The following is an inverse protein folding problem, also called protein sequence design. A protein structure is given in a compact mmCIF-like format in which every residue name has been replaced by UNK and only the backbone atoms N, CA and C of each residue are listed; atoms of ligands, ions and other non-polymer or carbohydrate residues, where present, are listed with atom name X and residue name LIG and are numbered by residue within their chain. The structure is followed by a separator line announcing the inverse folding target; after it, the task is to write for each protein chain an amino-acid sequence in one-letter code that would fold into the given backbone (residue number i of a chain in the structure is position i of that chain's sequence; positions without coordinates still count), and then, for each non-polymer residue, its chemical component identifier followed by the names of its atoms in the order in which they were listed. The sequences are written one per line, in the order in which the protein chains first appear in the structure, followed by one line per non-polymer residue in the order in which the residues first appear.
data_IF_436595870813
#
_entry.id   IF_436595870813
#
_cell.length_a   1.000
_cell.length_b   1.000
_cell.length_c   1.000
_cell.angle_alpha   90.00
_cell.angle_beta   90.00
_cell.angle_gamma   90.00
#
_symmetry.space_group_name_H-M   'P 1'
#
loop_
_entity.id
_entity.type
_entity.pdbx_description
1 polymer ?
#
# COMPACT_ATOMS: atom_id res chain seq x y z
N UNK A 1 -2.72 -10.61 21.47
CA UNK A 1 -1.62 -9.04 21.66
C UNK A 1 -2.03 -8.09 20.64
N UNK A 2 -1.52 -8.20 19.46
CA UNK A 2 -1.97 -7.41 18.32
C UNK A 2 -3.18 -6.48 17.71
N UNK A 3 -4.31 -7.60 18.07
CA UNK A 3 -6.04 -6.95 18.16
C UNK A 3 -6.23 -6.01 19.68
N UNK A 4 -5.10 -5.43 20.17
CA UNK A 4 -5.28 -4.93 21.22
C UNK A 4 -5.12 -3.39 20.67
N UNK A 5 -4.12 -3.72 20.05
CA UNK A 5 -3.15 -2.31 19.28
C UNK A 5 -3.67 -1.73 18.18
N UNK A 6 -4.30 -2.34 17.26
CA UNK A 6 -5.31 -1.79 16.24
C UNK A 6 -6.19 -1.12 16.70
N UNK A 7 -7.44 -1.33 17.77
CA UNK A 7 -8.24 -0.14 18.37
C UNK A 7 -7.47 0.62 19.43
N UNK A 8 -6.96 0.71 20.14
CA UNK A 8 -5.99 1.83 20.66
C UNK A 8 -5.00 2.58 19.55
N UNK A 9 -4.56 2.23 18.45
CA UNK A 9 -4.45 3.28 17.19
C UNK A 9 -5.63 4.17 16.56
N UNK A 10 -6.70 3.46 16.68
CA UNK A 10 -7.81 3.86 15.90
C UNK A 10 -8.42 4.74 16.69
N UNK A 11 -8.41 4.71 17.94
CA UNK A 11 -8.95 5.66 18.99
C UNK A 11 -8.12 6.83 19.10
N UNK A 12 -6.80 6.54 18.93
CA UNK A 12 -5.82 7.57 19.27
C UNK A 12 -5.87 8.90 18.12
N UNK A 13 -6.38 8.04 16.40
CA UNK A 13 -6.23 8.45 15.22
C UNK A 13 -7.41 9.26 15.48
N UNK A 14 -8.87 8.51 15.67
CA UNK A 14 -10.01 9.28 15.71
C UNK A 14 -9.91 10.89 16.66
N UNK A 15 -8.94 10.99 17.81
CA UNK A 15 -9.16 11.54 18.79
C UNK A 15 -8.03 12.97 18.24
N UNK A 16 -6.84 12.88 17.37
CA UNK A 16 -6.52 13.06 17.08
C UNK A 16 -6.79 14.07 15.64
N UNK A 17 -7.81 13.55 14.94
CA UNK A 17 -8.35 14.05 13.82
C UNK A 17 -9.62 15.34 14.13
N UNK A 18 -10.47 14.44 15.29
CA UNK A 18 -11.14 15.83 15.80
C UNK A 18 -10.71 16.87 16.21
N UNK A 19 -9.55 16.88 17.05
CA UNK A 19 -8.71 18.17 17.54
C UNK A 19 -8.30 18.85 16.33
N UNK A 20 -7.88 18.39 15.36
CA UNK A 20 -7.43 19.21 14.13
C UNK A 20 -8.71 19.47 13.40
N UNK A 21 -9.67 19.40 13.52
CA UNK A 21 -10.89 19.49 12.34
C UNK A 21 -11.06 21.52 12.73
N UNK A 22 -10.75 21.39 13.68
CA UNK A 22 -11.32 23.24 14.56
C UNK A 22 -9.71 24.03 14.54
N UNK A 23 -8.29 23.69 13.93
CA UNK A 23 -7.77 24.59 14.32
C UNK A 23 -7.20 25.11 12.62
N UNK A 24 -7.74 26.56 12.36
CA UNK A 24 -7.58 27.30 11.21
C UNK A 24 -5.81 27.35 10.94
N UNK A 25 -4.63 27.12 11.91
CA UNK A 25 -3.58 26.97 10.79
C UNK A 25 -2.85 25.69 11.56
N UNK A 26 -3.00 24.48 11.07
CA UNK A 26 -2.51 23.25 12.07
C UNK A 26 -1.14 23.65 11.66
N UNK A 27 -0.38 23.31 12.96
CA UNK A 27 1.30 23.44 13.08
C UNK A 27 1.45 21.69 11.96
N UNK A 28 2.84 21.85 11.69
CA UNK A 28 2.88 20.74 10.52
C UNK A 28 3.26 19.59 11.53
N UNK A 29 3.84 19.65 12.64
CA UNK A 29 3.67 18.64 13.81
C UNK A 29 2.67 18.94 14.73
N UNK A 30 2.36 17.92 15.54
CA UNK A 30 1.14 18.01 16.39
C UNK A 30 1.03 17.17 17.67
N UNK A 31 1.42 17.23 19.11
CA UNK A 31 0.90 16.76 19.40
C UNK A 31 -0.44 16.43 20.91
N UNK A 32 -0.57 15.62 21.11
CA UNK A 32 -1.82 15.56 21.80
C UNK A 32 -1.70 14.36 23.06
N UNK A 33 -2.10 15.00 24.10
CA UNK A 33 -1.77 14.19 25.23
C UNK A 33 -3.69 13.71 25.74
N UNK A 34 -3.90 12.20 25.74
CA UNK A 34 -5.26 11.14 25.44
C UNK A 34 -4.67 10.64 26.66
N UNK A 35 -5.86 9.66 27.04
CA UNK A 35 -6.03 9.22 28.21
C UNK A 35 -4.98 8.25 28.15
N UNK A 36 -4.58 7.40 26.77
CA UNK A 36 -3.66 6.08 26.80
C UNK A 36 -2.11 6.50 26.50
N UNK A 37 -2.18 7.78 26.43
CA UNK A 37 -0.45 8.35 26.57
C UNK A 37 -0.69 9.73 25.57
N UNK A 38 0.56 9.67 25.10
CA UNK A 38 0.79 11.07 23.72
C UNK A 38 0.47 10.54 22.69
N UNK A 39 -0.15 11.12 21.77
CA UNK A 39 -0.65 10.71 20.45
C UNK A 39 0.01 12.02 19.40
N UNK A 40 1.01 11.78 18.27
CA UNK A 40 1.43 12.90 17.49
C UNK A 40 0.76 12.86 16.29
N UNK A 41 1.00 13.96 15.61
CA UNK A 41 0.79 14.02 13.94
C UNK A 41 1.74 14.30 13.42
N UNK A 42 2.40 13.92 12.13
CA UNK A 42 3.63 14.53 11.68
C UNK A 42 3.22 14.84 10.25
N UNK A 43 4.08 16.02 9.85
CA UNK A 43 4.21 16.60 8.28
C UNK A 43 2.34 16.78 7.50
N UNK A 44 2.03 17.33 9.14
CA UNK A 44 0.35 17.61 8.77
C UNK A 44 -0.09 18.31 7.24
N UNK A 45 0.77 19.33 7.39
CA UNK A 45 0.28 20.26 5.79
C UNK A 45 0.72 19.40 4.54
N UNK A 46 1.87 18.29 4.47
CA UNK A 46 2.33 17.43 2.95
C UNK A 46 1.05 17.04 3.17
N UNK A 47 0.32 16.32 4.53
CA UNK A 47 -0.55 15.40 3.98
C UNK A 47 -2.24 16.08 3.73
N UNK A 48 -2.58 16.68 4.41
CA UNK A 48 -3.58 17.38 3.78
C UNK A 48 -3.51 18.03 2.74
N UNK A 49 -2.30 18.35 1.68
CA UNK A 49 -2.14 18.33 0.40
C UNK A 49 -2.16 17.40 -0.42
N UNK A 50 -1.96 15.95 0.15
CA UNK A 50 -2.30 14.37 -0.43
C UNK A 50 -3.86 14.37 -0.56
N UNK A 51 -4.43 14.50 0.56
CA UNK A 51 -5.62 14.47 0.97
C UNK A 51 -7.02 15.35 -0.22
N UNK A 52 -6.20 16.58 -0.16
CA UNK A 52 -6.93 17.59 -1.73
C UNK A 52 -7.10 17.14 -2.61
N UNK A 53 -5.62 16.63 -2.98
CA UNK A 53 -5.68 16.25 -4.30
C UNK A 53 -6.26 14.83 -4.64
N UNK A 54 -6.51 14.19 -3.28
CA UNK A 54 -7.51 12.62 -3.33
C UNK A 54 -8.91 13.11 -3.54
N UNK A 55 -9.42 14.30 -3.48
CA UNK A 55 -10.52 14.12 -2.84
C UNK A 55 -11.18 14.25 -1.11
N UNK A 56 -10.41 14.17 -0.56
CA UNK A 56 -10.73 13.69 0.90
C UNK A 56 -10.89 15.21 1.63
N UNK A 57 -11.57 15.52 2.15
CA UNK A 57 -11.40 16.89 2.61
C UNK A 57 -11.63 16.46 4.26
N UNK A 58 -12.14 15.39 4.70
CA UNK A 58 -11.99 14.69 5.94
C UNK A 58 -11.74 13.37 6.22
N UNK A 59 -11.15 12.50 7.05
CA UNK A 59 -10.88 11.65 6.88
C UNK A 59 -12.32 10.71 7.38
N UNK A 60 -12.75 11.58 8.53
CA UNK A 60 -14.80 11.05 8.27
C UNK A 60 -14.24 10.44 9.77
N UNK A 61 -15.45 9.92 10.49
CA UNK A 61 -15.73 9.61 11.75
C UNK A 61 -14.84 7.57 11.41
N UNK A 62 -13.90 7.87 12.32
CA UNK A 62 -12.63 7.03 12.26
C UNK A 62 -13.49 6.32 13.29
N UNK A 63 -14.26 5.15 13.38
CA UNK A 63 -14.81 4.29 14.54
C UNK A 63 -13.90 3.46 14.63
N UNK A 64 -14.27 2.85 16.20
CA UNK A 64 -12.78 1.97 16.54
C UNK A 64 -13.30 0.47 15.70
N UNK A 65 -14.53 0.15 15.04
CA UNK A 65 -14.32 -0.91 14.68
C UNK A 65 -13.53 -1.06 12.77
N UNK A 66 -12.69 -1.96 12.94
CA UNK A 66 -11.54 -2.28 11.72
C UNK A 66 -12.02 -3.88 11.08
N UNK A 67 -11.14 -4.05 10.05
CA UNK A 67 -11.10 -4.93 9.30
C UNK A 67 -9.75 -5.85 9.43
N UNK A 68 -8.98 -6.94 10.14
CA UNK A 68 -8.16 -7.27 9.99
C UNK A 68 -8.04 -8.42 8.80
N UNK A 69 -6.99 -7.94 7.50
CA UNK A 69 -6.63 -9.25 7.18
C UNK A 69 -5.41 -9.92 7.47
N UNK A 70 -5.63 -11.21 8.69
CA UNK A 70 -5.05 -12.09 8.81
C UNK A 70 -3.75 -12.62 7.87
N UNK A 71 -4.56 -12.86 6.40
CA UNK A 71 -3.26 -13.32 5.28
C UNK A 71 -2.29 -12.39 4.97
N UNK A 72 -2.37 -11.39 5.31
CA UNK A 72 -1.61 -10.16 4.90
C UNK A 72 -0.92 -9.79 5.86
N UNK A 73 0.22 -11.02 6.57
CA UNK A 73 1.35 -10.62 7.88
C UNK A 73 2.69 -10.46 6.67
N UNK A 74 2.86 -9.11 6.87
CA UNK A 74 4.21 -9.39 6.41
C UNK A 74 5.18 -9.32 7.52
N UNK A 75 6.59 -9.97 6.40
CA UNK A 75 7.61 -10.57 7.02
C UNK A 75 8.35 -9.91 8.15
N UNK A 76 8.11 -8.88 8.23
CA UNK A 76 8.60 -7.43 9.10
C UNK A 76 7.48 -7.15 10.31
N UNK A 77 6.54 -7.92 11.01
CA UNK A 77 6.03 -8.05 11.77
C UNK A 77 4.96 -6.67 11.79
N UNK A 78 5.33 -5.87 10.81
CA UNK A 78 4.15 -4.57 10.98
C UNK A 78 2.78 -5.20 10.22
N UNK A 79 1.56 -4.49 11.30
CA UNK A 79 0.15 -5.09 10.71
C UNK A 79 -0.79 -3.87 10.16
N UNK A 80 -0.96 -4.50 9.05
CA UNK A 80 -2.33 -3.77 8.46
C UNK A 80 -3.67 -4.67 8.51
N UNK A 81 -4.05 -3.37 9.08
CA UNK A 81 -5.73 -3.46 9.05
C UNK A 81 -6.71 -2.08 8.32
N UNK A 82 -8.17 -2.38 7.90
CA UNK A 82 -8.56 -1.66 7.23
C UNK A 82 -9.75 -1.08 8.36
N UNK A 83 -10.08 0.37 8.06
CA UNK A 83 -11.16 1.15 8.51
C UNK A 83 -12.36 -0.03 7.95
N UNK A 84 -13.44 0.17 8.94
CA UNK A 84 -14.84 -0.32 8.63
C UNK A 84 -15.49 -0.54 7.27
N UNK A 85 -15.39 0.85 6.98
CA UNK A 85 -15.67 0.87 5.72
C UNK A 85 -15.20 0.98 4.21
N UNK A 86 -13.72 0.30 4.77
CA UNK A 86 -12.75 -0.26 3.21
C UNK A 86 -11.90 1.03 2.88
N UNK A 87 -12.41 2.14 3.34
CA UNK A 87 -12.06 3.72 2.40
C UNK A 87 -10.20 3.42 2.44
N UNK A 88 -10.34 3.20 4.15
CA UNK A 88 -8.64 3.53 4.58
C UNK A 88 -7.64 2.33 4.66
N UNK A 89 -6.62 1.99 4.71
CA UNK A 89 -5.65 0.80 5.38
C UNK A 89 -4.93 1.69 6.09
N UNK A 90 -4.67 1.19 7.49
CA UNK A 90 -3.71 1.36 8.45
C UNK A 90 -2.52 0.99 8.84
N UNK A 91 -1.11 1.24 8.53
CA UNK A 91 -0.59 0.13 8.87
C UNK A 91 0.43 0.72 10.00
N UNK A 92 1.37 -0.31 10.67
CA UNK A 92 2.27 0.05 11.59
C UNK A 92 3.33 -0.09 10.81
N UNK A 93 4.49 0.97 11.09
CA UNK A 93 5.62 1.05 10.75
C UNK A 93 6.88 1.49 11.73
N UNK A 94 7.90 0.87 11.16
CA UNK A 94 8.88 0.69 12.49
C UNK A 94 9.69 2.73 12.44
N UNK A 95 10.50 2.72 13.17
CA UNK A 95 10.72 3.85 13.73
C UNK A 95 11.91 4.65 12.37
N UNK A 96 12.30 3.90 11.55
CA UNK A 96 12.93 3.62 10.24
C UNK A 96 12.09 4.00 9.68
N UNK A 97 10.88 3.82 8.88
CA UNK A 97 10.13 4.13 8.15
C UNK A 97 9.19 5.43 8.43
N UNK A 98 9.18 5.75 9.29
CA UNK A 98 8.62 6.48 9.60
C UNK A 98 9.82 8.07 9.75
N UNK A 99 11.15 7.84 9.72
CA UNK A 99 12.15 8.97 10.14
C UNK A 99 12.77 9.13 8.28
N UNK A 100 12.21 8.02 7.82
CA UNK A 100 11.57 8.25 5.98
C UNK A 100 9.93 8.99 5.64
N UNK A 101 9.33 8.75 5.86
CA UNK A 101 8.49 9.38 5.48
C UNK A 101 8.38 11.23 5.93
N UNK A 102 8.61 11.08 6.80
CA UNK A 102 9.04 12.53 7.73
C UNK A 102 10.02 13.52 6.98
N UNK A 103 10.85 12.94 6.43
CA UNK A 103 11.80 13.29 5.30
C UNK A 103 11.12 13.49 3.79
N UNK A 104 10.57 12.68 3.78
CA UNK A 104 10.24 12.64 2.10
C UNK A 104 8.65 13.44 2.10
N UNK A 105 8.22 13.84 2.78
CA UNK A 105 6.33 14.00 2.71
C UNK A 105 6.55 15.25 2.26
N UNK A 106 7.49 16.32 2.21
CA UNK A 106 7.36 17.77 1.64
C UNK A 106 7.54 17.53 0.09
N UNK A 107 8.58 17.07 -0.53
CA UNK A 107 8.82 16.17 -2.16
C UNK A 107 7.29 15.11 -2.70
N UNK A 108 7.16 14.36 -1.82
CA UNK A 108 6.09 13.75 -1.98
C UNK A 108 5.11 14.37 -2.34
N UNK A 109 4.36 15.03 -1.61
CA UNK A 109 3.14 15.88 -1.40
C UNK A 109 3.17 16.49 -2.52
N UNK A 110 3.94 16.99 -3.20
CA UNK A 110 4.45 18.27 -4.60
C UNK A 110 4.21 17.13 -5.30
N UNK A 111 4.78 15.97 -5.28
CA UNK A 111 5.00 15.02 -6.25
C UNK A 111 3.48 14.48 -6.94
N UNK A 112 2.67 13.89 -5.64
CA UNK A 112 1.40 13.56 -5.61
C UNK A 112 0.57 14.55 -6.31
N UNK A 113 0.62 16.23 -6.24
CA UNK A 113 -0.43 17.05 -6.95
C UNK A 113 0.02 17.29 -8.28
N UNK A 114 1.48 17.10 -8.61
CA UNK A 114 1.65 17.51 -9.86
C UNK A 114 1.71 16.11 -11.21
N UNK A 115 1.45 15.11 -10.36
CA UNK A 115 1.46 13.33 -10.81
C UNK A 115 -0.11 13.27 -10.29
N UNK A 116 -1.50 13.55 -10.98
CA UNK A 116 -2.79 13.13 -10.16
C UNK A 116 -2.58 11.47 -10.50
N UNK A 117 -2.28 11.02 -11.71
CA UNK A 117 -2.43 9.85 -12.06
C UNK A 117 -0.85 8.69 -11.18
N UNK A 118 -0.20 9.03 -10.66
CA UNK A 118 0.84 8.32 -10.13
C UNK A 118 -0.03 7.16 -9.37
N UNK A 119 0.64 5.90 -9.20
CA UNK A 119 -0.05 4.51 -8.90
C UNK A 119 1.07 4.45 -7.25
N UNK A 120 1.37 5.29 -6.91
CA UNK A 120 2.14 5.39 -5.15
C UNK A 120 1.01 5.13 -4.74
N UNK A 121 1.11 4.85 -3.65
CA UNK A 121 -0.16 4.15 -2.26
C UNK A 121 -0.30 5.77 -1.88
N UNK A 122 -1.77 6.46 -1.74
CA UNK A 122 -1.98 7.72 -1.14
C UNK A 122 -1.70 7.31 0.35
N UNK A 123 -0.45 8.23 1.30
CA UNK A 123 -0.38 8.50 1.74
C UNK A 123 -1.04 9.56 2.77
N UNK A 124 -1.83 9.61 3.85
CA UNK A 124 -2.96 10.59 4.05
C UNK A 124 -2.45 10.94 5.52
N UNK A 125 -1.81 10.54 6.14
CA UNK A 125 -1.27 10.98 7.68
C UNK A 125 -0.25 9.84 8.00
N UNK A 126 0.46 10.65 8.86
CA UNK A 126 1.41 10.11 9.64
C UNK A 126 1.35 10.53 11.42
N UNK A 127 1.35 9.25 11.94
CA UNK A 127 1.16 9.32 13.77
C UNK A 127 2.25 8.11 14.43
N UNK A 128 2.37 9.13 15.81
CA UNK A 128 3.38 8.36 16.68
C UNK A 128 2.14 8.11 17.84
N UNK A 129 1.55 6.87 18.70
CA UNK A 129 1.57 6.39 19.96
C UNK A 129 2.36 5.94 21.04
N UNK A 130 2.55 6.79 21.86
CA UNK A 130 3.29 6.74 22.62
C UNK A 130 2.77 6.53 24.32
N UNK A 131 3.03 5.25 24.46
CA UNK A 131 2.28 5.03 25.95
C UNK A 131 3.40 4.55 26.84
N UNK A 132 2.81 4.20 27.85
CA UNK A 132 3.51 4.32 29.08
C UNK A 132 4.65 2.63 28.95
N UNK A 133 4.03 1.54 28.04
CA UNK A 133 4.66 0.40 27.89
C UNK A 133 5.69 0.44 26.05
N UNK A 134 4.94 1.14 25.73
CA UNK A 134 5.62 1.05 23.91
C UNK A 134 5.27 2.37 22.86
N UNK A 135 5.77 3.28 22.08
CA UNK A 135 5.71 3.48 21.41
C UNK A 135 5.78 3.04 19.75
N UNK A 136 4.30 3.32 19.28
CA UNK A 136 3.88 2.65 18.02
C UNK A 136 3.75 3.42 16.89
N UNK A 137 4.18 3.42 15.55
CA UNK A 137 4.56 4.21 14.59
C UNK A 137 3.16 4.01 13.54
N UNK A 138 2.54 4.68 13.11
CA UNK A 138 1.60 4.49 11.87
C UNK A 138 1.08 4.84 10.84
N UNK A 139 1.00 4.90 9.26
CA UNK A 139 0.24 5.62 8.70
C UNK A 139 -1.08 5.32 8.43
N UNK A 140 -1.72 6.05 7.86
CA UNK A 140 -3.41 5.51 7.50
C UNK A 140 -3.09 6.28 5.76
N UNK A 141 -3.67 5.10 4.93
CA UNK A 141 -3.45 5.18 3.27
C UNK A 141 -4.70 4.93 2.68
N UNK A 142 -4.68 5.45 1.33
CA UNK A 142 -6.01 4.78 0.80
C UNK A 142 -5.86 3.89 0.40
N UNK A 143 -7.14 3.62 0.68
CA UNK A 143 -7.21 1.64 0.33
C UNK A 143 -7.15 1.35 -1.32
N UNK A 144 -5.92 0.69 -1.87
CA UNK A 144 -5.94 0.14 -3.18
C UNK A 144 -7.24 -0.36 -3.61
N UNK A 145 -7.71 -1.43 -2.55
CA UNK A 145 -8.63 -2.13 -2.60
C UNK A 145 -10.27 -1.73 -2.97
N UNK A 146 -9.91 -0.65 -2.57
CA UNK A 146 -11.28 0.26 -2.29
C UNK A 146 -12.40 0.09 -3.71
N UNK A 147 -13.42 -0.37 -3.54
CA UNK A 147 -14.20 -0.87 -4.76
C UNK A 147 -13.93 -2.01 -5.44
N UNK A 148 -12.70 -2.40 -4.58
CA UNK A 148 -13.10 -4.16 -4.85
C UNK A 148 -14.55 -4.90 -4.64
N UNK A 149 -14.47 -6.25 -4.61
CA UNK A 149 -15.67 -6.83 -4.03
C UNK A 149 -15.71 -6.48 -2.91
N UNK A 150 -17.50 -6.90 -2.08
CA UNK A 150 -17.79 -6.58 -0.83
C UNK A 150 -16.53 -6.77 0.05
N UNK A 151 -16.38 -6.41 1.45
CA UNK A 151 -15.33 -6.91 2.65
C UNK A 151 -15.97 -8.78 2.76
N UNK A 152 -16.87 -8.87 2.26
CA UNK A 152 -17.34 -9.76 2.76
C UNK A 152 -17.16 -11.08 1.57
N UNK A 153 -17.35 -10.74 0.42
CA UNK A 153 -17.09 -11.20 -1.15
C UNK A 153 -15.36 -11.23 -1.76
N UNK A 154 -14.90 -10.33 -0.81
CA UNK A 154 -13.02 -10.03 -0.60
C UNK A 154 -12.42 -11.33 -1.13
N UNK A 155 -12.64 -12.41 0.03
CA UNK A 155 -12.11 -13.93 -0.31
C UNK A 155 -12.03 -14.18 -1.76
N UNK A 156 -12.92 -13.78 -2.56
CA UNK A 156 -13.10 -14.63 -3.64
C UNK A 156 -11.91 -13.77 -4.40
N UNK A 157 -11.63 -12.96 -4.36
CA UNK A 157 -11.21 -11.83 -5.29
C UNK A 157 -9.13 -12.55 -5.19
N UNK A 158 -8.69 -11.96 -6.11
CA UNK A 158 -7.10 -12.57 -6.25
C UNK A 158 -6.00 -11.56 -6.65
N UNK A 159 -5.49 -11.54 -5.37
CA UNK A 159 -5.16 -9.94 -4.87
C UNK A 159 -2.81 -11.28 -4.86
N UNK A 160 -2.47 -10.00 -5.68
CA UNK A 160 -0.94 -10.47 -6.30
C UNK A 160 -0.14 -9.47 -5.64
N UNK A 161 0.86 -9.46 -5.18
CA UNK A 161 1.78 -8.59 -4.74
C UNK A 161 3.25 -8.83 -5.26
N UNK A 162 3.69 -8.03 -6.24
CA UNK A 162 4.68 -8.34 -7.12
C UNK A 162 5.66 -7.59 -7.12
N UNK A 163 7.29 -7.97 -7.00
CA UNK A 163 8.32 -7.72 -6.85
C UNK A 163 9.25 -6.58 -8.19
N UNK A 164 8.96 -7.80 -8.95
CA UNK A 164 9.53 -7.65 -10.33
C UNK A 164 10.12 -8.75 -10.84
N UNK A 165 10.16 -9.09 -12.17
CA UNK A 165 10.61 -10.23 -13.21
C UNK A 165 12.47 -11.04 -12.06
N UNK A 166 12.10 -12.32 -12.31
CA UNK A 166 12.95 -13.05 -11.47
C UNK A 166 13.10 -13.23 -10.40
N UNK A 167 11.86 -12.91 -9.33
CA UNK A 167 11.94 -12.91 -8.37
C UNK A 167 10.61 -14.17 -8.28
N UNK A 168 11.01 -14.87 -7.42
CA UNK A 168 10.26 -16.37 -7.01
C UNK A 168 9.56 -16.98 -5.24
N UNK A 169 8.58 -15.95 -5.10
CA UNK A 169 8.09 -16.02 -4.42
C UNK A 169 6.66 -16.62 -4.66
N UNK A 170 5.73 -17.24 -3.81
CA UNK A 170 5.05 -18.07 -3.58
C UNK A 170 3.59 -17.73 -2.66
N UNK A 171 2.63 -17.07 -3.17
CA UNK A 171 1.52 -17.07 -2.31
C UNK A 171 0.88 -18.48 -1.92
N UNK A 172 0.13 -18.29 -0.12
CA UNK A 172 -0.58 -19.53 0.07
C UNK A 172 -1.83 -19.27 -0.47
N UNK A 173 -2.63 -18.08 -0.65
CA UNK A 173 -3.86 -17.60 -0.52
C UNK A 173 -4.62 -16.46 -1.60
N UNK A 174 -5.62 -16.71 -1.97
CA UNK A 174 -5.91 -15.83 -3.17
C UNK A 174 -6.01 -14.49 -3.11
N UNK A 175 -6.11 -13.92 -1.30
CA UNK A 175 -5.54 -12.22 -1.15
C UNK A 175 -4.37 -12.65 -0.84
N UNK A 176 -3.26 -12.89 -0.83
CA UNK A 176 -1.54 -13.06 -1.01
C UNK A 176 -1.26 -14.15 -2.13
N UNK A 177 -1.26 -14.24 -3.09
CA UNK A 177 -0.58 -14.29 -4.40
C UNK A 177 0.25 -13.41 -4.53
N UNK A 178 1.94 -14.24 -5.19
CA UNK A 178 2.66 -13.63 -5.53
C UNK A 178 3.44 -14.14 -6.93
N UNK A 179 4.19 -14.14 -7.29
CA UNK A 179 4.99 -13.86 -8.82
C UNK A 179 5.07 -15.31 -9.47
N UNK A 180 5.39 -16.35 -8.41
CA UNK A 180 5.08 -17.52 -9.21
C UNK A 180 3.74 -18.32 -9.30
N UNK A 181 2.61 -17.35 -8.66
CA UNK A 181 0.81 -17.56 -9.03
C UNK A 181 1.01 -17.38 -10.05
N UNK A 182 1.69 -16.03 -10.36
CA UNK A 182 1.27 -14.67 -11.23
C UNK A 182 1.73 -15.87 -13.12
N UNK A 183 3.05 -16.26 -12.81
CA UNK A 183 3.15 -16.77 -13.80
C UNK A 183 2.83 -17.81 -14.01
N UNK A 184 2.53 -19.04 -13.34
CA UNK A 184 1.77 -20.15 -13.71
C UNK A 184 -0.13 -20.30 -13.52
N UNK A 185 -0.42 -18.71 -13.51
CA UNK A 185 -1.92 -18.17 -14.04
C UNK A 185 -1.94 -18.06 -15.24
N UNK A 186 -0.63 -17.57 -16.29
CA UNK A 186 -0.54 -16.75 -16.90
C UNK A 186 -1.49 -15.67 -16.87
N UNK A 187 -1.28 -14.52 -15.67
CA UNK A 187 -1.98 -13.34 -15.50
C UNK A 187 -0.87 -12.33 -16.47
N UNK A 188 -1.89 -11.21 -17.30
CA UNK A 188 -1.31 -10.21 -17.88
C UNK A 188 -2.42 -9.08 -17.83
N UNK A 189 -2.25 -7.74 -17.97
CA UNK A 189 -3.24 -6.62 -18.01
C UNK A 189 -3.06 -6.41 -18.97
N UNK A 190 -4.54 -6.17 -19.23
CA UNK A 190 -4.56 -4.71 -20.48
C UNK A 190 -4.76 -3.47 -20.03
N UNK A 191 -4.07 -2.42 -20.64
CA UNK A 191 -3.97 -1.39 -20.54
C UNK A 191 -3.92 -0.35 -22.23
N UNK A 192 -5.46 0.71 -22.35
CA UNK A 192 -5.91 0.96 -23.28
C UNK A 192 -4.55 2.11 -23.62
N UNK A 193 -3.66 2.96 -22.89
CA UNK A 193 -2.60 3.62 -22.96
C UNK A 193 -1.40 3.22 -22.62
N UNK A 194 -0.72 1.79 -23.09
CA UNK A 194 0.13 1.57 -22.90
C UNK A 194 1.78 2.66 -22.71
N UNK A 195 1.72 3.72 -23.22
CA UNK A 195 2.79 4.16 -23.58
C UNK A 195 2.55 5.39 -22.32
N UNK A 196 1.24 6.09 -22.12
CA UNK A 196 1.20 7.13 -20.86
C UNK A 196 1.34 6.14 -19.38
N UNK A 197 0.79 5.43 -19.95
CA UNK A 197 0.88 4.41 -18.31
C UNK A 197 2.38 4.15 -17.85
N UNK A 198 3.19 3.62 -18.74
CA UNK A 198 4.79 2.87 -18.59
C UNK A 198 5.17 4.44 -18.19
N UNK A 199 4.94 5.77 -18.95
CA UNK A 199 5.54 6.89 -18.82
C UNK A 199 5.54 7.48 -16.93
N UNK A 200 4.40 7.12 -16.55
CA UNK A 200 3.89 7.25 -14.90
C UNK A 200 4.40 6.58 -14.28
N UNK A 201 4.12 4.82 -14.51
CA UNK A 201 5.47 4.30 -13.49
C UNK A 201 6.42 4.69 -13.65
N UNK A 202 7.35 5.15 -14.54
CA UNK A 202 8.80 5.44 -14.86
C UNK A 202 9.21 6.77 -13.78
N UNK A 203 7.86 7.46 -13.99
CA UNK A 203 8.16 8.42 -13.09
C UNK A 203 7.68 8.15 -11.58
N UNK A 204 7.12 7.56 -11.44
CA UNK A 204 6.84 7.03 -9.68
C UNK A 204 8.27 6.21 -9.17
N UNK A 205 8.62 4.96 -10.26
CA UNK A 205 9.81 4.66 -9.62
C UNK A 205 10.68 5.44 -9.42
N UNK A 206 11.48 6.28 -10.42
CA UNK A 206 12.09 7.01 -10.36
C UNK A 206 12.36 7.90 -8.96
N UNK A 207 11.22 8.66 -8.89
CA UNK A 207 10.80 9.25 -7.56
C UNK A 207 11.45 8.66 -6.48
N UNK A 208 10.93 7.24 -6.46
CA UNK A 208 11.33 6.57 -5.31
C UNK A 208 12.98 5.73 -5.50
N UNK A 209 13.01 5.90 -6.07
CA UNK A 209 14.84 5.54 -6.26
C UNK A 209 15.55 6.48 -5.87
N UNK A 210 15.43 8.37 -6.12
CA UNK A 210 15.86 9.64 -5.68
C UNK A 210 16.05 8.95 -3.94
N UNK A 211 14.58 8.99 -3.57
CA UNK A 211 14.74 8.81 -2.05
C UNK A 211 15.69 7.40 -1.85
N UNK A 212 16.18 6.82 -2.12
CA UNK A 212 16.81 5.50 -2.26
C UNK A 212 15.71 4.51 -1.66
N UNK A 213 14.34 4.46 -1.72
CA UNK A 213 13.31 3.58 -1.38
C UNK A 213 13.55 2.02 -2.46
N UNK A 214 12.94 1.03 -1.71
CA UNK A 214 13.30 -0.18 -2.78
C UNK A 214 12.55 -1.17 -1.29
N UNK A 215 11.81 -2.31 -1.85
CA UNK A 215 11.27 -3.40 -1.32
C UNK A 215 10.02 -3.44 -1.96
N UNK A 216 9.52 -1.87 -2.44
CA UNK A 216 8.29 -1.77 -2.86
C UNK A 216 7.36 -2.75 -3.67
N UNK A 217 5.91 -2.88 -3.62
CA UNK A 217 5.76 -4.28 -4.53
C UNK A 217 4.23 -2.89 -5.10
N UNK A 218 4.08 -3.55 -6.72
CA UNK A 218 3.04 -3.78 -7.22
C UNK A 218 1.81 -5.10 -6.58
N UNK A 219 0.69 -4.14 -5.76
CA UNK A 219 -0.80 -4.35 -5.89
C UNK A 219 -1.45 -4.56 -7.08
N UNK A 220 -1.88 -5.80 -7.17
CA UNK A 220 -2.94 -6.47 -8.21
C UNK A 220 -4.12 -7.13 -7.85
N UNK A 221 -5.44 -6.61 -8.02
CA UNK A 221 -6.56 -7.35 -7.23
C UNK A 221 -7.22 -7.51 -8.38
N UNK A 222 -7.69 -9.01 -9.27
CA UNK A 222 -8.81 -8.95 -10.32
C UNK A 222 -9.68 -9.59 -9.28
N UNK A 223 -11.13 -8.78 -9.91
CA UNK A 223 -12.05 -8.96 -9.02
C UNK A 223 -12.55 -10.24 -8.98
N UNK A 224 -13.19 -10.72 -8.49
CA UNK A 224 -14.12 -12.22 -8.89
C UNK A 224 -15.63 -11.90 -9.53
N UNK A 225 -16.47 -12.41 -10.54
CA UNK A 225 -17.46 -11.98 -10.83
C UNK A 225 -18.12 -12.38 -9.86
N UNK A 226 -18.98 -12.09 -8.99
CA UNK A 226 -20.04 -12.93 -8.48
C UNK A 226 -20.62 -13.69 -9.50
N UNK A 227 -21.01 -15.29 -8.92
CA UNK A 227 -21.65 -16.03 -9.69
C UNK A 227 -22.65 -16.01 -8.68
N UNK A 228 -24.16 -15.34 -9.63
CA UNK A 228 -25.05 -15.27 -8.78
C UNK A 228 -25.20 -16.95 -8.80
N UNK A 229 -25.15 -17.31 -7.50
CA UNK A 229 -26.13 -18.95 -6.74
C UNK A 229 -27.50 -18.58 -6.70
N UNK A 230 -27.87 -19.27 -7.31
CA UNK A 230 -29.54 -19.50 -7.55
C UNK A 230 -30.01 -20.12 -8.61
N UNK A 231 -30.12 -21.81 -8.04
CA UNK A 231 -30.13 -22.98 -8.69
C UNK A 231 -30.30 -23.08 -9.81
N UNK A 232 -29.51 -24.12 -10.44
CA UNK A 232 -29.60 -25.37 -11.41
C UNK A 232 -30.07 -25.03 -13.33
N UNK A 233 -29.36 -24.04 -13.65
CA UNK A 233 -28.79 -24.19 -15.58
C UNK A 233 -27.35 -23.48 -15.28
N UNK A 234 -26.77 -24.54 -15.51
CA UNK A 234 -25.54 -24.17 -16.84
C UNK A 234 -25.31 -22.84 -17.64
N UNK A 235 -25.02 -22.18 -17.12
CA UNK A 235 -24.70 -21.01 -18.18
C UNK A 235 -22.86 -21.60 -18.82
N UNK A 236 -22.82 -21.75 -20.44
CA UNK A 236 -21.93 -21.53 -20.42
C UNK A 236 -21.60 -19.95 -21.35
N UNK A 237 -20.37 -19.16 -20.81
CA UNK A 237 -20.47 -18.02 -21.00
C UNK A 237 -20.06 -17.95 -22.81
N UNK A 238 -21.09 -16.64 -22.93
CA UNK A 238 -21.11 -16.66 -24.34
C UNK A 238 -19.50 -15.64 -24.52
N UNK A 239 -19.16 -15.74 -26.23
CA UNK A 239 -17.55 -15.10 -26.53
C UNK A 239 -18.25 -13.78 -26.62
N UNK A 240 -18.68 -13.17 -26.48
CA UNK A 240 -19.48 -11.87 -26.25
C UNK A 240 -18.92 -11.15 -24.76
N UNK A 241 -19.27 -11.99 -24.12
CA UNK A 241 -18.89 -11.19 -22.25
C UNK A 241 -17.34 -11.44 -21.99
N UNK A 242 -17.09 -11.92 -22.83
CA UNK A 242 -15.25 -11.83 -22.59
C UNK A 242 -14.60 -10.84 -22.82
N UNK A 243 -15.23 -9.46 -23.73
CA UNK A 243 -14.76 -8.41 -24.09
C UNK A 243 -15.10 -6.98 -23.26
N UNK A 244 -16.10 -7.25 -22.43
CA UNK A 244 -16.29 -6.15 -21.38
C UNK A 244 -15.52 -5.57 -20.37
N UNK A 245 -14.97 -6.52 -20.28
CA UNK A 245 -14.15 -6.26 -18.86
C UNK A 245 -12.40 -6.01 -18.20
N UNK A 246 -12.58 -4.76 -18.89
CA UNK A 246 -11.55 -3.32 -18.24
C UNK A 246 -11.36 -2.96 -17.10
N UNK A 247 -12.32 -2.78 -16.92
CA UNK A 247 -13.04 -2.39 -15.22
C UNK A 247 -12.87 -3.21 -13.53
N UNK A 248 -12.37 -3.93 -14.31
CA UNK A 248 -11.99 -5.20 -12.80
C UNK A 248 -10.53 -5.28 -12.00
N UNK A 249 -9.32 -4.66 -12.46
CA UNK A 249 -8.14 -4.66 -12.50
C UNK A 249 -8.20 -3.26 -11.46
N UNK A 250 -7.94 -3.87 -10.13
CA UNK A 250 -7.36 -2.53 -9.01
C UNK A 250 -5.91 -3.02 -8.93
N UNK A 251 -4.77 -1.35 -9.16
CA UNK A 251 -3.23 -1.67 -9.23
C UNK A 251 -2.72 -0.63 -8.24
N UNK A 252 -1.92 -0.37 -7.24
CA UNK A 252 -0.51 0.62 -7.39
C UNK A 252 0.73 -0.15 -6.26
N UNK A 253 1.28 0.76 -6.62
CA UNK A 253 2.43 0.76 -5.76
C UNK A 253 2.06 0.78 -4.09
N UNK A 254 2.89 -0.19 -3.16
CA UNK A 254 2.54 -0.20 -1.97
C UNK A 254 4.04 -0.44 -1.42
N UNK A 255 4.10 0.05 0.26
CA UNK A 255 5.65 0.00 1.21
C UNK A 255 6.83 0.74 0.19
N UNK A 256 5.86 1.88 0.34
CA UNK A 256 7.00 2.78 -0.50
C UNK A 256 7.85 3.56 0.57
N UNK A 257 8.10 2.89 2.38
CA UNK A 257 8.91 3.44 2.98
C UNK A 257 9.98 2.85 3.77
N UNK A 258 10.96 1.74 2.92
CA UNK A 258 11.80 0.72 2.96
C UNK A 258 12.92 1.58 2.35
N UNK A 259 13.59 1.94 2.84
CA UNK A 259 14.85 3.12 3.01
C UNK A 259 15.90 2.36 2.43
N UNK A 260 16.66 2.15 1.15
CA UNK A 260 17.87 1.35 1.90
C UNK A 260 19.37 1.96 2.40
N UNK A 261 19.59 1.56 3.47
CA UNK A 261 20.15 2.07 4.59
C UNK A 261 21.64 1.36 4.94
N UNK A 262 22.61 1.64 5.10
CA UNK A 262 23.69 0.33 5.60
C UNK A 262 23.40 -0.50 6.34
N UNK A 263 22.86 -0.93 7.13
CA UNK A 263 21.90 -2.26 7.46
C UNK A 263 21.78 -3.35 6.18
N UNK A 264 21.30 -2.68 5.33
CA UNK A 264 20.70 -3.49 4.44
C UNK A 264 21.96 -3.74 3.40
N UNK A 265 22.74 -2.89 3.12
CA UNK A 265 24.50 -2.72 2.42
C UNK A 265 24.94 -4.01 2.95
N UNK A 266 24.94 -4.31 4.41
CA UNK A 266 25.72 -5.70 5.53
C UNK A 266 24.85 -6.83 5.37
N UNK A 267 23.56 -6.71 4.87
CA UNK A 267 22.74 -7.69 4.40
C UNK A 267 23.56 -8.17 2.67
N UNK A 268 23.12 -7.18 2.02
CA UNK A 268 23.45 -7.78 0.80
C UNK A 268 25.01 -8.80 0.78
N UNK A 269 26.06 -7.85 1.22
CA UNK A 269 27.42 -8.32 1.44
C UNK A 269 27.44 -9.95 1.96
N UNK A 270 26.96 -10.14 3.09
CA UNK A 270 26.50 -11.10 3.87
C UNK A 270 25.62 -12.44 2.86
N UNK A 271 24.91 -11.99 2.09
CA UNK A 271 23.97 -13.12 0.83
C UNK A 271 25.24 -12.89 0.01
N UNK A 272 25.69 -12.06 -0.51
CA UNK A 272 26.54 -11.97 -1.35
C UNK A 272 28.21 -13.16 -1.34
N UNK A 273 28.28 -13.15 0.34
CA UNK A 273 29.30 -13.92 0.96
C UNK A 273 28.80 -15.68 0.91
N UNK A 274 27.56 -15.81 1.15
CA UNK A 274 26.86 -16.69 1.63
C UNK A 274 26.18 -17.97 0.82
N UNK A 275 26.90 -17.44 -1.22
CA UNK A 275 25.80 -17.72 -2.18
C UNK A 275 24.36 -18.30 -1.86
N UNK A 276 24.04 -16.98 -0.69
CA UNK A 276 22.28 -17.19 -0.75
C UNK A 276 22.23 -15.95 -1.74
N UNK A 277 21.09 -16.51 -3.00
CA UNK A 277 20.62 -15.49 -4.16
C UNK A 277 19.50 -14.96 -3.76
N UNK A 278 18.95 -14.32 -2.28
CA UNK A 278 18.16 -13.63 -1.68
C UNK A 278 18.18 -12.60 -2.64
N UNK A 279 17.15 -12.36 -3.90
CA UNK A 279 17.27 -11.68 -5.09
C UNK A 279 16.52 -10.11 -4.32
N UNK A 280 16.02 -10.31 -3.18
CA UNK A 280 15.45 -8.67 -2.64
C UNK A 280 16.14 -7.96 -1.96
N UNK A 281 17.74 -8.20 -2.28
CA UNK A 281 18.42 -6.96 -1.31
C UNK A 281 19.61 -6.39 -2.33
N UNK A 282 18.91 -5.94 -3.45
CA UNK A 282 20.02 -5.13 -4.71
C UNK A 282 19.74 -3.64 -3.96
N UNK A 283 20.36 -2.84 -4.98
CA UNK A 283 20.37 -1.29 -5.10
C UNK A 283 19.39 -0.58 -5.67
N UNK A 284 18.87 0.11 -5.00
CA UNK A 284 17.45 0.82 -5.87
C UNK A 284 17.24 1.37 -7.46
N UNK A 285 18.88 1.27 -7.77
CA UNK A 285 18.51 1.18 -9.55
C UNK A 285 18.14 0.08 -10.23
N UNK A 286 18.90 -1.10 -9.79
CA UNK A 286 18.45 -2.30 -10.03
C UNK A 286 17.31 -2.90 -9.59
N UNK A 287 16.86 -2.72 -8.55
CA UNK A 287 15.82 -2.59 -7.95
C UNK A 287 14.23 -2.22 -9.16
N UNK A 288 14.44 -0.76 -9.38
CA UNK A 288 13.84 0.28 -10.35
C UNK A 288 13.55 -0.89 -11.35
N UNK A 289 14.90 -1.22 -11.89
CA UNK A 289 15.32 -1.54 -13.49
C UNK A 289 14.68 -3.07 -13.63
N UNK A 290 14.59 -3.68 -12.52
CA UNK A 290 13.73 -5.11 -12.92
C UNK A 290 12.43 -5.05 -12.49
N UNK A 291 12.14 -3.87 -11.50
CA UNK A 291 10.64 -4.02 -11.40
C UNK A 291 9.82 -3.09 -12.64
N UNK A 292 10.50 -2.58 -13.39
CA UNK A 292 9.93 -2.11 -14.66
C UNK A 292 9.84 -2.89 -15.72
N UNK A 293 11.07 -3.50 -15.85
CA UNK A 293 10.68 -4.68 -17.19
C UNK A 293 9.60 -5.46 -16.40
N UNK A 294 9.38 -6.11 -15.29
CA UNK A 294 7.81 -6.90 -15.06
C UNK A 294 6.19 -5.79 -16.12
N UNK A 295 6.51 -4.64 -15.25
CA UNK A 295 5.65 -3.64 -16.12
C UNK A 295 5.46 -3.87 -17.66
N UNK A 296 6.97 -3.63 -18.15
CA UNK A 296 6.82 -3.40 -19.68
C UNK A 296 6.43 -5.01 -20.21
N UNK A 297 6.58 -5.90 -19.49
CA UNK A 297 6.31 -7.38 -20.03
C UNK A 297 4.74 -7.87 -19.74
N UNK A 298 4.28 -7.66 -18.72
CA UNK A 298 3.44 -8.24 -18.21
C UNK A 298 1.86 -7.40 -18.58
N UNK A 299 2.01 -5.78 -18.77
CA UNK A 299 1.41 -4.79 -19.02
C UNK A 299 1.07 -4.71 -20.39
N UNK A 300 0.25 -4.73 -21.12
CA UNK A 300 0.14 -4.79 -22.85
C UNK A 300 -1.12 -4.15 -23.13
N UNK A 301 -0.91 -3.59 -24.72
CA UNK A 301 -1.58 -2.44 -25.03
C UNK A 301 -3.13 -3.26 -26.01
#
# INVERSE_FOLDING_TARGET
MQMKNAETLLNALCTIENDMENILVLPDHHCLYIDTGTAEAYNIQSFVKVRKVSGINSLGCIDSQYIINTQIQGKSGSLVFFTKDFKYAIKTIRKSELSCICQMAPEYSTYIEQNPNSLLCRILGCYSLKTCISTEYFIIMKNILEGCSTPDAMHADEVYDLKGVNVCREGQSLQNLKETNWIKNNKKIEIHSRPVFVSQMRRDLLFLNKHNVMDYSLLVCFKSVPTNRSHGESYLPNAEDQKQHVSDVHFGIIDILTQWNFRKRTERLLNLFCCNSSSSCIDPDAYMTRFLAMVESDFLC
#
